data_IF_441789742604
#
_entry.id   IF_441789742604
#
_cell.length_a   1.000
_cell.length_b   1.000
_cell.length_c   1.000
_cell.angle_alpha   90.00
_cell.angle_beta   90.00
_cell.angle_gamma   90.00
#
_symmetry.space_group_name_H-M   'P 1'
#
loop_
_entity.id
_entity.type
_entity.pdbx_description
1 polymer ?
#
# COMPACT_ATOMS: atom_id res chain seq x y z
N UNK A 1 22.25 59.63 22.37
CA UNK A 1 21.71 58.15 23.44
C UNK A 1 20.72 57.73 22.53
N UNK A 2 20.08 58.41 21.04
CA UNK A 2 18.95 57.67 20.27
C UNK A 2 19.47 57.11 18.69
N UNK A 3 20.71 57.38 18.35
CA UNK A 3 21.42 57.12 16.94
C UNK A 3 21.42 55.43 16.98
N UNK A 4 22.48 55.49 18.10
CA UNK A 4 23.40 54.12 18.71
C UNK A 4 22.26 53.12 18.97
N UNK A 5 21.28 53.38 19.53
CA UNK A 5 20.01 52.43 19.82
C UNK A 5 19.17 52.03 18.43
N UNK A 6 18.96 53.66 17.53
CA UNK A 6 18.34 53.14 15.99
C UNK A 6 19.18 51.72 15.22
N UNK A 7 20.91 52.37 15.31
CA UNK A 7 21.55 51.59 14.66
C UNK A 7 21.55 49.92 14.96
N UNK A 8 21.68 49.62 16.17
CA UNK A 8 21.24 48.98 16.55
C UNK A 8 19.88 47.90 16.96
N UNK A 9 18.62 48.80 16.60
CA UNK A 9 16.96 48.07 16.57
C UNK A 9 17.24 47.80 15.06
N UNK A 10 17.87 48.22 13.83
CA UNK A 10 18.04 48.31 12.47
C UNK A 10 18.40 46.88 12.29
N UNK A 11 19.84 46.75 12.68
CA UNK A 11 20.82 45.48 13.15
C UNK A 11 19.68 44.01 13.57
N UNK A 12 19.11 44.37 14.47
CA UNK A 12 18.28 43.17 14.98
C UNK A 12 17.12 42.77 13.86
N UNK A 13 16.40 44.19 13.29
CA UNK A 13 15.53 43.71 12.71
C UNK A 13 15.79 42.87 11.51
N UNK A 14 16.92 43.48 10.51
CA UNK A 14 17.49 42.56 9.58
C UNK A 14 17.81 41.14 10.04
N UNK A 15 18.52 40.86 11.07
CA UNK A 15 19.11 39.49 11.61
C UNK A 15 17.46 38.50 11.97
N UNK A 16 16.58 39.57 12.86
CA UNK A 16 15.26 38.37 12.67
C UNK A 16 14.43 38.09 11.26
N UNK A 17 14.48 39.23 9.76
CA UNK A 17 14.46 38.78 9.19
C UNK A 17 15.45 38.25 8.07
N UNK A 18 16.02 38.00 8.20
CA UNK A 18 17.32 36.71 7.81
C UNK A 18 17.21 35.17 8.94
N UNK A 19 16.64 35.46 9.79
CA UNK A 19 16.55 34.35 11.10
C UNK A 19 15.00 33.49 10.31
N UNK A 20 13.87 34.38 10.63
CA UNK A 20 12.65 34.02 9.85
C UNK A 20 13.17 32.89 8.84
N UNK A 21 14.24 33.23 7.45
CA UNK A 21 13.78 32.53 6.13
C UNK A 21 14.47 31.20 5.93
N UNK A 22 15.72 31.50 6.91
CA UNK A 22 16.59 30.30 7.53
C UNK A 22 15.49 29.19 7.92
N UNK A 23 14.67 29.77 9.05
CA UNK A 23 13.24 28.75 9.84
C UNK A 23 12.59 28.22 8.75
N UNK A 24 12.11 29.28 7.90
CA UNK A 24 11.68 28.60 6.72
C UNK A 24 12.18 27.87 6.17
N UNK A 25 13.56 27.46 5.37
CA UNK A 25 14.05 26.34 4.66
C UNK A 25 14.59 25.09 5.29
N UNK A 26 14.42 25.18 7.02
CA UNK A 26 14.91 23.81 7.48
C UNK A 26 13.63 22.95 7.58
N UNK A 27 12.19 23.23 7.14
CA UNK A 27 10.88 22.68 7.56
C UNK A 27 10.61 21.94 6.27
N UNK A 28 11.22 22.03 5.22
CA UNK A 28 11.07 21.08 4.46
C UNK A 28 12.08 19.89 4.10
N UNK A 29 11.60 18.96 4.89
CA UNK A 29 12.31 17.53 4.68
C UNK A 29 12.34 17.09 3.98
N UNK A 30 13.13 16.41 3.04
CA UNK A 30 12.97 15.87 1.78
C UNK A 30 12.58 14.94 1.81
N UNK A 31 11.96 14.43 0.74
CA UNK A 31 11.03 12.98 0.95
C UNK A 31 12.38 12.50 -0.11
N UNK A 32 12.89 11.47 0.98
CA UNK A 32 14.10 10.05 0.01
C UNK A 32 12.99 9.58 -0.74
N UNK A 33 13.66 9.54 -1.91
CA UNK A 33 12.95 8.30 -3.07
C UNK A 33 12.54 7.14 -2.10
N UNK A 34 11.48 6.82 -2.36
CA UNK A 34 10.85 5.64 -2.11
C UNK A 34 11.45 4.48 -2.59
N UNK A 35 12.57 3.18 -2.55
CA UNK A 35 13.02 2.07 -2.90
C UNK A 35 11.68 1.41 -3.65
N UNK A 36 10.97 1.72 -4.74
CA UNK A 36 10.13 0.69 -5.13
C UNK A 36 10.77 -0.04 -5.59
N UNK A 37 9.88 -1.47 -4.84
CA UNK A 37 9.99 -3.01 -5.31
C UNK A 37 10.25 -3.46 -6.66
N UNK A 38 11.40 -3.57 -7.32
CA UNK A 38 11.75 -3.86 -8.35
C UNK A 38 10.57 -5.27 -8.53
N UNK A 39 9.94 -5.48 -9.18
CA UNK A 39 8.91 -6.32 -10.01
C UNK A 39 9.65 -7.95 -10.04
N UNK A 40 9.08 -8.90 -9.28
CA UNK A 40 9.57 -9.91 -9.55
C UNK A 40 9.30 -10.66 -10.58
N UNK A 41 10.47 -11.42 -10.94
CA UNK A 41 10.02 -12.35 -12.89
C UNK A 41 9.44 -13.05 -12.49
N UNK A 42 8.54 -14.39 -13.45
CA UNK A 42 8.08 -15.24 -12.96
C UNK A 42 8.43 -16.17 -12.54
N UNK A 43 9.63 -16.73 -12.72
CA UNK A 43 10.52 -17.52 -12.42
C UNK A 43 10.94 -17.39 -11.24
N UNK A 44 11.34 -16.37 -10.69
CA UNK A 44 11.91 -15.86 -8.81
C UNK A 44 10.75 -16.17 -8.35
N UNK A 45 8.85 -15.95 -8.73
CA UNK A 45 8.09 -16.42 -8.36
C UNK A 45 7.94 -18.13 -8.02
N UNK A 46 8.23 -18.38 -9.28
CA UNK A 46 8.00 -20.43 -9.36
C UNK A 46 9.16 -21.04 -8.35
N UNK A 47 10.15 -20.45 -8.14
CA UNK A 47 11.45 -20.66 -7.40
C UNK A 47 10.70 -20.69 -5.91
N UNK A 48 10.31 -19.51 -5.73
CA UNK A 48 9.47 -19.44 -3.88
C UNK A 48 8.84 -20.43 -4.06
N UNK A 49 7.79 -20.16 -4.45
CA UNK A 49 6.47 -21.38 -4.67
C UNK A 49 7.17 -22.57 -4.22
N UNK A 50 8.16 -23.05 -4.81
CA UNK A 50 8.53 -24.63 -5.33
C UNK A 50 9.26 -24.55 -3.50
N UNK A 51 10.25 -23.27 -3.20
CA UNK A 51 10.57 -23.49 -1.59
C UNK A 51 9.63 -23.70 -0.84
N UNK A 52 8.28 -23.73 -1.38
CA UNK A 52 7.24 -23.40 0.20
C UNK A 52 6.66 -24.72 0.01
N UNK A 53 6.42 -25.48 -1.46
CA UNK A 53 6.29 -27.06 -1.23
C UNK A 53 4.59 -26.88 -2.22
N UNK A 54 5.17 -26.00 -3.31
CA UNK A 54 3.66 -25.95 -4.55
C UNK A 54 4.14 -26.84 -5.11
N UNK A 55 3.31 -28.13 -5.36
CA UNK A 55 3.34 -29.32 -6.52
C UNK A 55 2.73 -28.28 -7.74
N UNK A 56 2.26 -27.02 -8.26
CA UNK A 56 2.23 -26.11 -9.66
C UNK A 56 2.85 -24.76 -9.37
N UNK A 57 3.77 -25.12 -9.05
CA UNK A 57 4.72 -24.00 -8.83
C UNK A 57 4.51 -22.45 -9.88
N UNK A 58 4.46 -23.02 -11.44
CA UNK A 58 4.02 -22.32 -12.08
C UNK A 58 3.02 -21.56 -12.37
N UNK A 59 1.57 -22.17 -12.41
CA UNK A 59 0.82 -21.65 -12.46
C UNK A 59 0.52 -21.34 -11.47
N UNK A 60 0.59 -21.23 -10.00
CA UNK A 60 0.84 -20.44 -8.92
C UNK A 60 1.22 -19.18 -8.67
N UNK A 61 2.31 -18.87 -9.64
CA UNK A 61 3.00 -17.82 -9.90
C UNK A 61 2.72 -17.29 -11.37
N UNK A 62 1.98 -17.86 -12.04
CA UNK A 62 1.10 -16.92 -13.38
C UNK A 62 0.02 -16.46 -12.61
N UNK A 63 -0.61 -17.14 -11.88
CA UNK A 63 -2.02 -16.31 -11.44
C UNK A 63 -1.56 -15.38 -10.15
N UNK A 64 -0.63 -15.54 -9.44
CA UNK A 64 0.17 -14.33 -8.71
C UNK A 64 0.54 -13.14 -9.15
N UNK A 65 1.32 -13.41 -10.63
CA UNK A 65 1.40 -12.41 -11.44
C UNK A 65 0.42 -11.30 -12.06
N UNK A 66 0.00 -12.35 -12.26
CA UNK A 66 -1.65 -11.56 -13.24
C UNK A 66 -2.49 -10.64 -12.27
N UNK A 67 -2.62 -11.23 -11.07
CA UNK A 67 -3.51 -10.78 -9.92
C UNK A 67 -2.73 -9.54 -9.27
N UNK A 68 -1.00 -9.33 -8.93
CA UNK A 68 -0.47 -7.66 -8.48
C UNK A 68 -0.59 -7.19 -9.25
N UNK A 69 -0.48 -7.23 -11.37
CA UNK A 69 -0.26 -6.50 -12.29
C UNK A 69 -1.25 -6.14 -12.10
N UNK A 70 -2.61 -6.57 -12.71
CA UNK A 70 -3.47 -5.64 -12.46
C UNK A 70 -3.85 -4.58 -11.72
N UNK A 71 -3.35 -5.51 -10.47
CA UNK A 71 -3.43 -3.77 -9.03
C UNK A 71 -2.63 -3.20 -9.26
N UNK A 72 -1.39 -2.86 -10.04
CA UNK A 72 -0.24 -2.17 -9.23
C UNK A 72 0.65 -2.56 -8.54
N UNK A 73 0.58 -3.92 -7.99
CA UNK A 73 1.60 -4.46 -6.98
C UNK A 73 0.87 -3.94 -5.41
N UNK A 74 -0.34 -4.09 -4.93
CA UNK A 74 -1.02 -3.27 -4.10
C UNK A 74 -1.34 -4.02 -2.96
N UNK A 75 -1.33 -4.48 -1.90
CA UNK A 75 -1.95 -4.76 -0.68
C UNK A 75 -2.88 -3.88 -0.22
N UNK A 76 -3.72 -4.10 -0.01
CA UNK A 76 -5.14 -3.39 0.57
C UNK A 76 -5.01 -2.13 -0.43
N UNK A 77 -4.90 -0.84 0.19
CA UNK A 77 -4.96 0.39 -0.18
C UNK A 77 -3.20 0.94 0.16
N UNK A 78 -2.01 -0.02 0.46
CA UNK A 78 -1.04 0.31 0.21
C UNK A 78 -0.12 -0.48 -0.83
N UNK A 79 0.87 0.15 -1.42
CA UNK A 79 2.05 -0.66 -2.65
C UNK A 79 2.84 -2.11 -1.23
N UNK A 80 2.78 -3.21 -2.33
CA UNK A 80 3.36 -4.13 -1.70
C UNK A 80 4.82 -4.07 -1.24
N UNK A 81 5.16 -4.42 -0.43
CA UNK A 81 6.61 -3.89 1.00
C UNK A 81 7.38 -5.22 0.19
N UNK A 82 7.02 -6.60 0.34
CA UNK A 82 7.60 -7.59 0.13
C UNK A 82 7.05 -8.61 -0.42
N UNK A 83 7.36 -9.32 -2.09
CA UNK A 83 6.24 -9.97 -2.39
C UNK A 83 6.59 -11.54 -2.03
N UNK A 84 7.77 -11.36 -1.43
CA UNK A 84 8.28 -12.86 -0.79
C UNK A 84 7.09 -13.63 0.28
N UNK A 85 6.99 -12.32 0.87
CA UNK A 85 5.93 -12.30 2.21
C UNK A 85 4.54 -12.55 1.34
N UNK A 86 4.60 -12.00 0.92
CA UNK A 86 3.05 -12.03 0.28
C UNK A 86 2.77 -13.61 -0.27
N UNK A 87 3.74 -13.80 -0.90
CA UNK A 87 3.61 -15.51 -1.64
C UNK A 87 3.58 -16.42 -0.82
N UNK A 88 4.51 -16.48 0.86
CA UNK A 88 3.69 -17.46 1.50
C UNK A 88 2.52 -17.21 2.06
N UNK A 89 2.19 -15.98 2.46
CA UNK A 89 0.69 -15.67 2.73
C UNK A 89 -0.14 -16.17 1.60
N UNK A 90 0.17 -16.21 0.62
CA UNK A 90 -0.97 -16.71 -1.03
C UNK A 90 -0.83 -18.09 -0.94
N UNK A 91 0.00 -18.85 -0.91
CA UNK A 91 0.48 -20.11 -0.79
C UNK A 91 -0.57 -21.04 0.45
N UNK A 92 0.20 -20.14 1.54
CA UNK A 92 -1.01 -21.04 2.63
C UNK A 92 -2.24 -20.62 2.74
N UNK A 93 -2.81 -19.29 2.45
CA UNK A 93 -4.47 -19.85 1.95
C UNK A 93 -4.97 -20.14 0.81
N UNK A 94 -4.16 -20.14 0.12
CA UNK A 94 -4.49 -21.59 -0.92
C UNK A 94 -4.78 -22.78 -0.51
N UNK A 95 -4.19 -23.24 0.37
CA UNK A 95 -3.67 -24.51 0.68
C UNK A 95 -5.35 -25.11 1.91
N UNK A 96 -5.26 -23.85 2.33
CA UNK A 96 -6.18 -23.14 3.88
C UNK A 96 -7.68 -22.96 3.40
N UNK A 97 -7.85 -22.59 1.88
CA UNK A 97 -9.12 -21.84 1.30
C UNK A 97 -9.75 -23.07 0.56
N UNK A 98 -9.19 -24.57 0.41
CA UNK A 98 -9.59 -25.65 -0.10
C UNK A 98 -10.77 -26.57 1.09
N UNK A 99 -10.20 -25.91 2.78
CA UNK A 99 -10.90 -27.15 3.56
C UNK A 99 -11.93 -26.11 4.22
N UNK A 100 -12.11 -25.06 3.86
CA UNK A 100 -13.16 -23.63 4.36
C UNK A 100 -14.30 -24.09 3.55
N UNK A 101 -14.78 -24.70 2.96
CA UNK A 101 -15.58 -24.27 2.17
C UNK A 101 -17.05 -25.04 2.94
N UNK A 102 -17.79 -23.54 3.43
CA UNK A 102 -18.98 -23.67 4.27
C UNK A 102 -18.85 -22.42 5.24
N UNK A 103 -19.10 -21.46 4.95
CA UNK A 103 -20.22 -20.70 5.81
C UNK A 103 -20.20 -18.99 5.50
N UNK A 104 -20.44 -18.43 4.68
CA UNK A 104 -20.66 -17.09 4.53
C UNK A 104 -22.21 -16.91 3.61
N UNK A 105 -23.13 -18.14 4.06
CA UNK A 105 -24.71 -17.77 3.80
C UNK A 105 -24.80 -16.85 5.62
N UNK A 106 -24.62 -16.10 5.47
CA UNK A 106 -25.55 -15.03 6.63
C UNK A 106 -25.00 -13.71 6.57
N UNK A 107 -25.22 -12.59 5.43
CA UNK A 107 -25.40 -11.37 5.51
C UNK A 107 -25.82 -10.63 4.65
N UNK A 108 -27.34 -11.21 4.59
CA UNK A 108 -28.40 -10.86 3.59
C UNK A 108 -28.65 -9.91 4.72
N UNK A 109 -28.17 -8.76 5.33
CA UNK A 109 -28.85 -7.55 6.41
C UNK A 109 -29.65 -6.93 5.78
N UNK A 110 -31.12 -6.66 5.73
CA UNK A 110 -32.25 -5.63 5.66
C UNK A 110 -32.20 -5.06 4.42
N UNK A 111 -33.01 -5.08 3.94
CA UNK A 111 -34.29 -4.31 2.72
C UNK A 111 -34.46 -4.85 1.96
N UNK A 112 -35.56 -4.88 0.98
CA UNK A 112 -36.05 -5.12 -0.17
C UNK A 112 -36.12 -6.28 -0.75
N UNK A 113 -36.62 -7.23 -0.58
CA UNK A 113 -37.45 -9.14 -0.52
C UNK A 113 -39.09 -8.59 -0.95
N UNK A 114 -39.21 -7.68 -1.84
CA UNK A 114 -40.53 -7.48 -2.78
C UNK A 114 -40.75 -8.99 -3.39
N UNK A 115 -41.07 -9.74 -2.96
CA UNK A 115 -41.81 -10.62 -3.62
C UNK A 115 -42.72 -10.20 -4.66
N UNK A 116 -41.89 -10.08 -6.47
CA UNK A 116 -43.29 -9.74 -6.95
C UNK A 116 -43.58 -11.27 -7.77
N UNK A 117 -44.82 -11.62 -7.10
CA UNK A 117 -45.78 -12.47 -7.70
C UNK A 117 -45.96 -12.48 -8.73
N UNK A 118 -45.51 -12.97 -10.08
CA UNK A 118 -45.91 -12.94 -11.24
C UNK A 118 -47.11 -14.27 -11.41
N UNK A 119 -48.60 -13.23 -11.19
CA UNK A 119 -49.66 -13.90 -11.90
C UNK A 119 -50.39 -12.60 -11.93
N UNK A 120 -50.10 -12.15 -13.25
CA UNK A 120 -51.01 -11.52 -13.85
C UNK A 120 -50.81 -11.41 -15.52
N UNK A 121 -51.82 -12.73 -15.80
CA UNK A 121 -51.94 -12.70 -17.52
C UNK A 121 -53.09 -14.06 -17.34
#
# INVERSE_FOLDING_TARGET
>A
MTVDMMEMMASLINRIESLEEEVGKLKKKPKLPVKRLAKPTINELAIEFQAKGSLTCLDDADTFFNHYESNGWKVGKNGMKNWKATVAQWHKRNQEGNTHGKDQSKAISGRDAITFNTTDF
#
